data_IF_945083059025
#
_entry.id   IF_945083059025
#
_cell.length_a   1.000
_cell.length_b   1.000
_cell.length_c   1.000
_cell.angle_alpha   90.00
_cell.angle_beta   90.00
_cell.angle_gamma   90.00
#
_symmetry.space_group_name_H-M   'P 1'
#
loop_
_entity.id
_entity.type
_entity.pdbx_description
1 polymer ?
#
# COMPACT_ATOMS: atom_id res chain seq x y z
N UNK A 1 10.30 16.59 16.77
CA UNK A 1 9.38 15.35 16.32
C UNK A 1 10.10 14.97 14.55
N UNK A 2 10.63 13.57 14.53
CA UNK A 2 9.41 13.01 13.62
C UNK A 2 9.30 13.07 11.96
N UNK A 3 10.06 13.98 11.97
CA UNK A 3 9.43 14.24 9.89
C UNK A 3 10.28 12.84 9.49
N UNK A 4 11.06 12.01 9.89
CA UNK A 4 11.75 10.91 9.10
C UNK A 4 10.15 9.73 9.73
N UNK A 5 9.75 9.91 10.83
CA UNK A 5 8.35 8.76 11.34
C UNK A 5 7.19 9.12 10.53
N UNK A 6 6.81 10.46 10.43
CA UNK A 6 5.52 10.95 9.64
C UNK A 6 6.22 10.42 8.20
N UNK A 7 6.74 10.63 7.21
CA UNK A 7 7.10 10.64 5.95
C UNK A 7 7.72 8.90 5.36
N UNK A 8 8.26 8.50 6.41
CA UNK A 8 8.57 7.01 6.15
C UNK A 8 7.65 5.87 5.23
N UNK A 9 6.34 6.35 5.77
CA UNK A 9 5.32 5.45 4.72
C UNK A 9 5.86 6.17 2.85
N UNK A 10 5.48 6.96 3.25
CA UNK A 10 5.76 8.10 1.46
C UNK A 10 7.32 7.56 0.72
N UNK A 11 8.27 7.68 1.82
CA UNK A 11 9.95 7.39 1.25
C UNK A 11 9.86 5.80 1.11
N UNK A 12 9.10 4.62 1.71
CA UNK A 12 9.31 3.72 1.41
C UNK A 12 8.40 3.41 0.19
N UNK A 13 7.70 3.73 -0.44
CA UNK A 13 7.07 3.48 -1.88
C UNK A 13 8.14 3.79 -3.36
N UNK A 14 8.62 4.44 -2.77
CA UNK A 14 10.14 4.76 -3.78
C UNK A 14 11.07 3.77 -3.31
N UNK A 15 11.85 3.36 -1.84
CA UNK A 15 12.06 2.16 -1.84
C UNK A 15 12.56 1.12 -2.75
N UNK A 16 13.37 0.38 -2.92
CA UNK A 16 13.45 -0.85 -3.80
C UNK A 16 12.68 -1.21 -3.01
N UNK A 17 12.25 -1.61 -1.94
CA UNK A 17 11.61 -2.79 -1.01
C UNK A 17 10.01 -3.10 -1.42
N UNK A 18 9.30 -1.99 -1.57
CA UNK A 18 8.37 -2.24 -1.89
C UNK A 18 7.99 -3.51 -2.68
N UNK A 19 6.91 -3.80 -2.45
CA UNK A 19 6.70 -5.10 -3.08
C UNK A 19 7.61 -6.52 -3.42
N UNK A 20 8.19 -6.61 -2.37
CA UNK A 20 9.75 -7.46 -2.06
C UNK A 20 9.44 -9.06 -2.27
N UNK A 21 8.19 -9.13 -1.91
CA UNK A 21 7.83 -10.45 -1.12
C UNK A 21 8.29 -10.86 0.38
N UNK A 22 7.18 -11.56 0.88
CA UNK A 22 7.16 -12.39 1.97
C UNK A 22 7.81 -13.24 2.08
N UNK A 23 8.74 -13.76 3.41
CA UNK A 23 8.99 -14.92 3.81
C UNK A 23 7.68 -15.49 4.73
N UNK A 24 7.48 -16.86 3.82
CA UNK A 24 6.45 -17.71 4.59
C UNK A 24 6.26 -17.73 6.31
N UNK A 25 7.43 -17.77 6.56
CA UNK A 25 7.55 -17.60 8.52
C UNK A 25 7.38 -16.37 8.82
N UNK A 26 7.47 -14.96 8.22
CA UNK A 26 6.70 -13.76 8.96
C UNK A 26 5.41 -13.64 8.16
N UNK A 27 4.65 -14.77 8.37
CA UNK A 27 3.12 -14.64 7.65
C UNK A 27 2.10 -14.84 8.78
N UNK A 28 2.58 -15.13 9.83
CA UNK A 28 1.55 -15.86 10.77
C UNK A 28 0.71 -15.22 11.42
N UNK A 29 0.24 -13.86 10.97
CA UNK A 29 -0.68 -13.05 11.75
C UNK A 29 -1.18 -12.62 10.21
N UNK A 30 -1.59 -13.17 9.51
CA UNK A 30 -2.14 -12.09 8.10
C UNK A 30 -2.47 -13.53 7.29
N UNK A 31 -3.25 -13.31 6.04
CA UNK A 31 -4.03 -14.58 5.47
C UNK A 31 -3.19 -14.01 3.99
N UNK A 32 -2.13 -14.98 4.07
CA UNK A 32 -1.33 -14.95 2.54
C UNK A 32 -1.58 -15.21 1.37
N UNK A 33 -1.93 -14.64 0.53
CA UNK A 33 -2.38 -14.67 -0.69
C UNK A 33 -0.92 -14.87 -1.76
N UNK A 34 -0.98 -16.43 -2.97
CA UNK A 34 -0.28 -16.81 -3.72
C UNK A 34 -0.99 -16.27 -5.19
N UNK A 35 -1.94 -16.27 -5.13
CA UNK A 35 -2.61 -15.48 -7.19
C UNK A 35 -3.16 -14.53 -6.99
N UNK A 36 -2.50 -13.66 -7.83
CA UNK A 36 -2.68 -12.42 -8.16
C UNK A 36 -4.42 -12.33 -8.53
N UNK A 37 -5.03 -12.75 -9.56
CA UNK A 37 -5.98 -12.14 -9.84
C UNK A 37 -7.11 -12.44 -8.09
N UNK A 38 -6.85 -12.88 -7.36
CA UNK A 38 -7.87 -13.28 -6.18
C UNK A 38 -7.03 -11.53 -5.28
N UNK A 39 -6.20 -11.16 -5.14
CA UNK A 39 -5.63 -10.74 -4.61
C UNK A 39 -6.43 -9.23 -5.03
N UNK A 40 -5.94 -9.03 -6.20
CA UNK A 40 -6.85 -8.10 -6.99
C UNK A 40 -8.64 -7.69 -6.41
N UNK A 41 -9.30 -9.11 -6.95
CA UNK A 41 -10.45 -8.72 -6.75
C UNK A 41 -10.81 -8.76 -4.71
N UNK A 42 -10.19 -9.16 -4.17
CA UNK A 42 -10.17 -8.18 -2.57
C UNK A 42 -9.65 -6.98 -2.13
N UNK A 43 -9.23 -6.58 -3.45
CA UNK A 43 -8.60 -4.97 -3.00
C UNK A 43 -9.84 -4.30 -3.72
N UNK A 44 -10.44 -4.57 -5.11
CA UNK A 44 -11.24 -3.75 -5.57
C UNK A 44 -12.47 -4.08 -5.95
N UNK A 45 -12.74 -5.67 -5.69
CA UNK A 45 -14.41 -5.21 -5.63
C UNK A 45 -15.26 -5.15 -4.57
N UNK A 46 -16.32 -4.77 -4.94
CA UNK A 46 -17.21 -4.33 -4.21
C UNK A 46 -18.80 -5.17 -3.39
N UNK A 47 -18.68 -6.00 -4.09
CA UNK A 47 -19.54 -7.54 -3.78
C UNK A 47 -18.85 -8.39 -3.32
N UNK A 48 -18.43 -8.61 -1.55
CA UNK A 48 -17.40 -9.25 -1.60
C UNK A 48 -18.37 -10.32 0.01
N UNK A 49 -18.34 -11.69 -0.35
CA UNK A 49 -19.35 -12.37 0.77
C UNK A 49 -19.07 -12.02 2.09
N UNK A 50 -19.73 -12.06 2.70
CA UNK A 50 -19.35 -12.39 4.56
C UNK A 50 -18.50 -13.49 4.57
N UNK A 51 -17.33 -13.24 5.47
CA UNK A 51 -17.01 -12.14 6.20
C UNK A 51 -15.78 -11.25 5.90
N UNK A 52 -15.80 -11.39 4.65
CA UNK A 52 -14.99 -10.18 3.91
C UNK A 52 -15.62 -8.59 3.56
N UNK A 53 -14.64 -8.29 4.16
CA UNK A 53 -14.86 -6.25 4.07
C UNK A 53 -14.16 -6.01 2.93
N UNK A 54 -15.11 -4.90 2.07
CA UNK A 54 -14.62 -4.15 1.10
C UNK A 54 -12.88 -3.38 1.20
N UNK A 55 -12.38 -3.46 0.48
CA UNK A 55 -10.74 -2.99 1.20
C UNK A 55 -10.59 -1.48 0.96
N UNK A 56 -10.89 -0.78 -0.04
CA UNK A 56 -11.95 0.47 -0.05
C UNK A 56 -12.68 0.93 1.01
N UNK A 57 -13.27 0.85 1.54
CA UNK A 57 -14.24 1.02 2.52
C UNK A 57 -13.50 1.06 4.17
N UNK A 58 -12.82 -0.16 4.28
CA UNK A 58 -11.53 0.17 5.65
C UNK A 58 -10.76 1.96 5.18
N UNK A 59 -10.34 1.82 4.08
CA UNK A 59 -9.19 3.04 4.21
C UNK A 59 -9.81 4.36 3.75
N UNK A 60 -11.31 3.92 3.52
CA UNK A 60 -11.99 5.81 3.08
C UNK A 60 -12.51 5.69 4.56
N UNK A 61 -13.36 4.64 5.21
CA UNK A 61 -14.00 4.55 6.76
C UNK A 61 -12.56 5.62 7.47
N UNK A 62 -11.20 5.37 7.60
CA UNK A 62 -9.80 5.80 7.81
C UNK A 62 -10.19 7.11 7.65
N UNK A 63 -10.23 7.27 6.73
CA UNK A 63 -10.01 8.80 6.25
C UNK A 63 -10.80 9.52 6.43
N UNK A 64 -12.18 9.42 6.55
CA UNK A 64 -13.51 9.26 6.94
C UNK A 64 -13.30 10.34 8.56
N UNK A 65 -13.00 9.26 9.69
CA UNK A 65 -12.79 9.73 11.05
C UNK A 65 -11.75 10.45 10.71
N UNK A 66 -10.25 10.98 9.96
CA UNK A 66 -9.51 11.48 9.96
C UNK A 66 -9.77 13.18 9.30
N UNK A 67 -10.90 13.38 8.48
CA UNK A 67 -11.51 14.32 8.38
C UNK A 67 -12.15 15.31 9.35
N UNK A 68 -12.55 14.07 10.55
CA UNK A 68 -13.01 14.87 11.77
C UNK A 68 -11.93 15.21 12.17
N UNK A 69 -10.97 15.95 12.43
CA UNK A 69 -9.66 16.82 12.65
C UNK A 69 -10.05 18.09 11.77
N UNK A 70 -9.53 18.93 12.32
CA UNK A 70 -9.55 20.41 12.14
C UNK A 70 -8.57 20.91 11.36
N UNK A 71 -7.42 20.06 11.29
CA UNK A 71 -6.11 19.91 10.48
C UNK A 71 -5.66 19.20 9.42
N UNK A 72 -6.93 18.40 8.83
CA UNK A 72 -6.94 17.32 8.24
C UNK A 72 -6.44 17.87 6.60
N UNK A 73 -7.16 19.21 6.09
CA UNK A 73 -6.59 19.46 4.93
C UNK A 73 -5.40 20.35 4.81
N UNK A 74 -4.67 20.59 6.00
CA UNK A 74 -3.61 20.86 5.73
C UNK A 74 -2.52 19.66 5.66
N UNK A 75 -2.63 18.74 6.46
CA UNK A 75 -2.15 17.74 6.56
C UNK A 75 -1.92 17.00 5.36
N UNK A 76 -2.96 16.65 4.52
CA UNK A 76 -3.44 15.82 3.66
C UNK A 76 -2.75 16.73 2.33
N UNK A 77 -2.78 17.97 2.18
CA UNK A 77 -1.34 18.95 1.83
C UNK A 77 -0.24 18.73 1.31
N UNK A 78 0.28 18.61 2.48
CA UNK A 78 1.76 18.42 3.17
C UNK A 78 1.89 17.30 2.61
N UNK A 79 1.48 16.32 2.82
CA UNK A 79 1.62 14.45 2.76
C UNK A 79 1.53 14.43 1.27
N UNK A 80 0.36 14.92 0.48
CA UNK A 80 0.19 14.60 -1.16
C UNK A 80 1.14 15.79 -1.63
N UNK A 81 1.76 16.96 -1.74
CA UNK A 81 2.73 17.92 -1.85
C UNK A 81 4.37 16.98 -1.91
N UNK A 82 4.95 16.24 -0.63
CA UNK A 82 5.45 15.64 -0.73
C UNK A 82 5.59 14.29 -1.53
N UNK A 83 4.61 13.50 -1.58
CA UNK A 83 4.24 12.06 -2.70
C UNK A 83 4.53 12.73 -4.11
N UNK A 84 4.10 13.74 -4.58
CA UNK A 84 4.04 14.39 -6.04
C UNK A 84 5.42 14.86 -6.05
N UNK A 85 6.41 15.65 -4.96
CA UNK A 85 7.76 15.58 -5.03
C UNK A 85 8.49 14.30 -5.26
N UNK A 86 8.22 13.51 -4.44
CA UNK A 86 8.79 12.16 -4.34
C UNK A 86 8.51 11.38 -5.98
N UNK A 87 7.32 11.35 -6.35
CA UNK A 87 7.00 11.14 -7.54
C UNK A 87 7.42 11.46 -9.18
N UNK A 88 7.60 12.93 -8.86
CA UNK A 88 8.79 13.81 -9.87
C UNK A 88 10.40 13.00 -10.05
N UNK A 89 10.72 13.09 -8.55
CA UNK A 89 12.13 12.44 -8.71
C UNK A 89 12.28 11.42 -9.10
N UNK A 90 11.27 10.73 -8.73
CA UNK A 90 11.48 8.76 -9.23
C UNK A 90 10.59 8.58 -10.51
N UNK A 91 10.26 9.37 -11.51
CA UNK A 91 9.71 9.55 -12.64
C UNK A 91 10.57 8.54 -14.03
N UNK A 92 11.65 8.71 -13.77
CA UNK A 92 12.83 7.62 -14.32
C UNK A 92 12.38 6.36 -14.27
N UNK A 93 11.78 5.98 -13.02
CA UNK A 93 11.28 4.45 -12.79
C UNK A 93 10.48 3.92 -14.25
N UNK A 94 9.28 4.95 -13.96
CA UNK A 94 8.07 4.85 -14.97
C UNK A 94 8.39 4.46 -16.25
N UNK A 95 9.52 5.47 -16.86
CA UNK A 95 9.89 5.80 -17.76
C UNK A 95 10.56 4.37 -18.05
N UNK A 96 12.02 3.95 -17.34
CA UNK A 96 12.53 2.65 -17.81
C UNK A 96 11.39 1.58 -17.79
N UNK A 97 10.48 1.53 -17.04
CA UNK A 97 9.19 0.33 -17.28
C UNK A 97 8.73 0.23 -18.38
N UNK A 98 8.14 1.36 -19.04
CA UNK A 98 7.60 1.87 -20.53
C UNK A 98 8.55 1.24 -21.20
N UNK A 99 9.82 1.52 -21.50
CA UNK A 99 11.21 0.67 -22.16
C UNK A 99 10.95 -1.17 -22.29
N UNK A 100 10.95 -1.32 -20.87
CA UNK A 100 11.22 -2.69 -21.05
C UNK A 100 9.94 -3.31 -21.36
N UNK A 101 8.49 -2.74 -20.99
CA UNK A 101 7.29 -2.99 -21.70
C UNK A 101 7.09 -3.14 -23.78
N UNK A 102 8.16 -1.94 -24.41
CA UNK A 102 7.86 -2.03 -25.76
C UNK A 102 9.15 -2.81 -25.82
N UNK A 103 10.18 -3.58 -25.79
CA UNK A 103 10.87 -4.18 -25.25
C UNK A 103 10.16 -5.50 -25.12
N UNK A 104 9.23 -6.05 -24.61
CA UNK A 104 8.82 -7.11 -24.06
C UNK A 104 9.89 -8.04 -23.66
N UNK A 105 10.56 -7.17 -22.43
CA UNK A 105 11.62 -8.13 -21.90
C UNK A 105 10.88 -7.74 -19.76
N UNK A 106 9.71 -7.33 -19.97
CA UNK A 106 9.39 -6.81 -18.15
C UNK A 106 8.85 -8.31 -18.08
N UNK A 107 9.15 -8.27 -16.49
CA UNK A 107 8.75 -9.29 -16.05
C UNK A 107 7.12 -9.31 -15.37
N UNK A 108 6.16 -10.26 -15.30
CA UNK A 108 5.32 -10.17 -14.16
C UNK A 108 5.22 -9.60 -13.17
N UNK A 109 6.47 -9.26 -12.20
CA UNK A 109 6.75 -8.61 -11.20
C UNK A 109 6.88 -6.94 -11.56
N UNK A 110 7.53 -6.49 -12.57
CA UNK A 110 7.64 -5.54 -13.38
C UNK A 110 6.34 -5.12 -13.47
N UNK A 111 5.54 -5.68 -14.17
CA UNK A 111 3.89 -4.69 -14.16
C UNK A 111 3.10 -4.89 -12.85
N UNK A 112 3.38 -5.27 -12.13
CA UNK A 112 2.63 -5.35 -11.01
C UNK A 112 3.18 -4.49 -10.20
N UNK A 113 4.43 -4.29 -10.34
CA UNK A 113 4.92 -3.28 -9.58
C UNK A 113 4.19 -1.50 -10.05
N UNK A 114 3.64 -1.60 -11.34
CA UNK A 114 3.32 -0.56 -11.98
C UNK A 114 1.76 -0.45 -12.00
N UNK A 115 1.37 -1.36 -11.07
CA UNK A 115 -0.11 -1.80 -11.79
C UNK A 115 -0.85 -1.14 -10.73
N UNK A 116 -2.32 -1.04 -10.47
CA UNK A 116 -3.36 -0.43 -10.04
C UNK A 116 -2.76 -0.81 -8.11
N UNK A 117 -2.00 -1.72 -8.61
CA UNK A 117 -1.79 -2.24 -6.71
C UNK A 117 -0.58 -1.43 -6.09
N UNK A 118 -0.15 -0.20 -6.70
CA UNK A 118 1.32 0.71 -6.94
C UNK A 118 0.17 1.84 -6.43
N UNK A 119 -1.30 2.44 -7.19
CA UNK A 119 -2.06 3.49 -7.09
C UNK A 119 -2.23 3.26 -5.42
N UNK A 120 -2.94 2.01 -5.19
CA UNK A 120 -3.83 1.39 -3.96
C UNK A 120 -2.28 1.66 -3.10
N UNK A 121 -1.45 1.24 -2.80
CA UNK A 121 -0.03 1.73 -1.95
C UNK A 121 -0.21 3.33 -1.71
N UNK A 122 -0.26 4.16 -2.88
CA UNK A 122 -0.22 5.56 -2.34
C UNK A 122 -1.41 6.07 -1.84
N UNK A 123 -2.27 5.73 -2.06
CA UNK A 123 -3.61 5.95 -1.37
C UNK A 123 -3.39 5.69 0.15
N UNK A 124 -3.37 4.26 0.38
CA UNK A 124 -3.13 3.65 1.87
C UNK A 124 -2.09 4.45 2.63
N UNK A 125 -0.34 4.13 2.08
CA UNK A 125 0.43 4.96 3.07
C UNK A 125 0.19 6.28 2.95
N UNK A 126 -0.41 6.88 2.30
CA UNK A 126 -0.33 8.36 2.47
C UNK A 126 -1.29 8.45 3.60
N UNK A 127 -2.56 7.47 3.91
CA UNK A 127 -3.97 7.78 4.99
C UNK A 127 -2.57 7.25 6.59
N UNK A 128 -1.80 6.44 6.10
CA UNK A 128 -0.61 6.69 7.11
C UNK A 128 -0.59 7.18 8.00
N UNK A 129 0.73 8.23 6.56
CA UNK A 129 1.36 9.26 7.01
C UNK A 129 0.57 10.43 7.40
N UNK A 130 -1.01 10.70 6.67
CA UNK A 130 -1.91 11.51 7.36
C UNK A 130 -1.78 11.43 9.02
N UNK A 131 -2.47 10.45 9.42
CA UNK A 131 -2.49 9.86 10.36
C UNK A 131 -1.41 10.07 11.58
N UNK A 132 0.29 9.93 11.10
CA UNK A 132 1.06 9.97 11.64
C UNK A 132 1.52 11.47 12.03
N UNK A 133 0.93 12.02 10.79
CA UNK A 133 1.00 13.93 11.42
C UNK A 133 0.08 14.27 12.06
N UNK A 134 -0.88 14.27 12.10
CA UNK A 134 -2.22 14.43 12.94
C UNK A 134 -1.97 13.87 14.25
N UNK A 135 -0.94 13.05 14.62
CA UNK A 135 -0.88 12.90 16.30
C UNK A 135 -0.95 11.43 16.64
N UNK A 136 -1.50 10.91 15.78
CA UNK A 136 -1.95 9.26 15.48
C UNK A 136 -3.18 8.86 16.42
N UNK A 137 -3.99 10.04 15.64
CA UNK A 137 -5.34 9.68 16.65
C UNK A 137 -6.02 8.68 16.24
N UNK A 138 -6.16 8.00 15.48
CA UNK A 138 -6.36 6.69 15.07
C UNK A 138 -5.79 5.48 15.57
N UNK A 139 -5.44 5.14 17.12
CA UNK A 139 -5.00 4.30 17.83
C UNK A 139 -5.88 2.91 17.84
N UNK A 140 -6.05 2.25 17.03
CA UNK A 140 -6.73 1.24 16.82
C UNK A 140 -5.70 0.23 16.18
N UNK A 141 -3.92 0.80 15.26
CA UNK A 141 -3.15 0.30 14.98
C UNK A 141 -3.21 -0.69 13.78
N UNK A 142 -4.39 -0.56 13.18
CA UNK A 142 -4.69 -1.41 11.88
C UNK A 142 -3.93 -0.60 10.79
N UNK A 143 -3.46 0.88 10.56
CA UNK A 143 -2.81 1.77 10.01
C UNK A 143 -1.55 1.02 9.83
N UNK A 144 -0.85 1.15 10.90
CA UNK A 144 0.16 0.53 11.51
C UNK A 144 0.98 -0.95 10.94
N UNK A 145 -0.07 -1.85 11.46
CA UNK A 145 -0.05 -3.46 10.98
C UNK A 145 -0.27 -3.59 9.35
N UNK A 146 -0.99 -2.60 8.76
CA UNK A 146 -0.91 -2.26 7.38
C UNK A 146 0.75 -2.25 6.52
N UNK A 147 1.27 -0.88 7.43
CA UNK A 147 2.12 -0.72 7.14
C UNK A 147 3.39 -1.29 6.80
N UNK A 148 3.02 -2.48 8.71
CA UNK A 148 4.39 -3.09 8.82
C UNK A 148 4.13 -4.38 7.40
N UNK A 149 3.15 -4.48 7.18
CA UNK A 149 3.18 -5.84 5.99
C UNK A 149 3.79 -5.22 4.79
N UNK A 150 3.50 -3.78 4.40
CA UNK A 150 4.34 -3.06 3.33
C UNK A 150 5.82 -3.47 3.28
N UNK A 151 6.19 -2.92 4.72
CA UNK A 151 8.02 -3.61 5.14
C UNK A 151 8.14 -4.49 4.70
N UNK A 152 7.05 -5.81 5.13
CA UNK A 152 7.55 -7.09 5.29
C UNK A 152 7.73 -7.92 3.43
N UNK A 153 7.23 -6.42 2.20
CA UNK A 153 7.62 -7.05 1.16
C UNK A 153 6.10 -7.28 0.52
N UNK A 154 5.04 -7.48 1.03
CA UNK A 154 3.55 -8.00 0.63
C UNK A 154 3.11 -7.08 0.46
N UNK A 155 1.54 -6.87 -0.25
CA UNK A 155 0.68 -6.22 -0.67
C UNK A 155 -0.98 -6.16 0.36
N UNK A 156 -1.09 -5.81 1.13
CA UNK A 156 -1.86 -5.46 1.80
C UNK A 156 -2.93 -5.40 0.76
N UNK A 157 -4.19 -5.70 0.95
CA UNK A 157 -5.62 -6.29 -0.42
C UNK A 157 -6.71 -6.60 0.17
N UNK A 158 -7.04 -6.72 1.40
CA UNK A 158 -8.45 -7.01 2.17
C UNK A 158 -8.43 -7.27 3.26
N UNK A 159 -9.85 -7.58 4.09
CA UNK A 159 -9.74 -7.89 5.07
C UNK A 159 -11.11 -9.38 5.42
N UNK A 160 -10.21 -9.76 5.98
CA UNK A 160 -11.56 -11.31 6.62
C UNK A 160 -11.64 -11.13 8.01
N UNK A 161 -13.02 -10.73 8.61
CA UNK A 161 -13.15 -10.60 9.60
C UNK A 161 -12.09 -9.48 11.04
N UNK A 162 -11.31 -9.93 11.56
CA UNK A 162 -10.23 -9.08 12.05
C UNK A 162 -8.86 -9.48 11.12
N UNK A 163 -8.54 -10.54 10.47
CA UNK A 163 -7.19 -10.95 9.93
C UNK A 163 -7.03 -10.07 8.41
N UNK A 164 -5.57 -9.79 7.95
CA UNK A 164 -5.55 -9.11 7.02
C UNK A 164 -5.36 -9.75 6.05
N UNK A 165 -5.51 -9.72 4.73
CA UNK A 165 -5.57 -10.09 3.23
C UNK A 165 -4.16 -9.58 3.11
N UNK A 166 -2.87 -10.75 2.60
CA UNK A 166 -2.17 -9.87 2.40
C UNK A 166 -1.53 -10.90 1.20
N UNK A 167 -1.22 -10.30 -0.21
CA UNK A 167 -0.54 -10.65 -1.41
C UNK A 167 1.14 -10.95 -1.10
N UNK A 168 1.22 -12.02 -1.42
CA UNK A 168 2.99 -12.21 -1.49
C UNK A 168 3.14 -12.18 -2.83
N UNK A 169 4.22 -10.59 -3.26
CA UNK A 169 4.91 -10.44 -4.63
C UNK A 169 6.13 -11.88 -5.08
N UNK A 170 6.54 -12.36 -3.62
CA UNK A 170 7.45 -13.38 -4.65
C UNK A 170 7.62 -14.36 -5.47
N UNK A 171 5.77 -14.80 -5.36
CA UNK A 171 5.21 -15.65 -6.59
C UNK A 171 5.29 -15.21 -8.45
N UNK A 172 5.60 -13.60 -8.19
CA UNK A 172 5.67 -13.20 -9.75
C UNK A 172 7.35 -12.78 -10.18
N UNK A 173 7.57 -13.65 -9.53
CA UNK A 173 9.57 -13.31 -9.54
C UNK A 173 9.81 -14.88 -9.94
N UNK A 174 8.97 -15.85 -10.07
CA UNK A 174 9.78 -17.44 -10.67
C UNK A 174 9.10 -17.26 -12.13
N UNK A 175 10.05 -17.21 -13.02
CA UNK A 175 10.27 -17.65 -14.32
C UNK A 175 11.21 -18.31 -14.63
#
# INVERSE_FOLDING_TARGET
>A
MKNSYIFEPIDFLFSGSLFKGFSVEAAQDVLLLDTLPEAYRFAFEQDLPSPYTVWNDIIENFRSQLRSDGKFDDAEKVINKYLGEQQALYAGQLIEYRKKRIRKNNTQYDDFLFSDAREDAYFVLSTVAINRLLGDCLRNGLLEKIFACYKRGGWPCGVKGQQLIVFNPSVLTEL
#
